data_IF_993421833434
#
_entry.id   IF_993421833434
#
_cell.length_a   1.000
_cell.length_b   1.000
_cell.length_c   1.000
_cell.angle_alpha   90.00
_cell.angle_beta   90.00
_cell.angle_gamma   90.00
#
_symmetry.space_group_name_H-M   'P 1'
#
loop_
_entity.id
_entity.type
_entity.pdbx_description
1 polymer ?
#
# COMPACT_ATOMS: atom_id res chain seq x y z
N UNK A 1 18.66 -1.20 -8.60
CA UNK A 1 18.51 0.37 -9.02
C UNK A 1 19.43 0.28 -10.07
N UNK A 2 20.16 -0.20 -10.84
CA UNK A 2 20.72 -0.40 -11.91
C UNK A 2 19.19 -0.20 -13.27
N UNK A 3 18.76 -1.56 -13.29
CA UNK A 3 17.43 -1.76 -13.63
C UNK A 3 16.17 -0.63 -13.60
N UNK A 4 15.89 -0.03 -12.67
CA UNK A 4 15.50 1.27 -12.49
C UNK A 4 15.68 2.31 -12.72
N UNK A 5 17.01 2.86 -12.88
CA UNK A 5 17.33 3.78 -13.85
C UNK A 5 16.85 3.86 -15.14
N UNK A 6 17.38 2.63 -15.77
CA UNK A 6 17.91 2.19 -17.15
C UNK A 6 16.09 2.44 -17.88
N UNK A 7 15.36 1.71 -17.06
CA UNK A 7 13.86 1.94 -17.47
C UNK A 7 13.20 2.87 -16.61
N UNK A 8 13.64 3.94 -16.18
CA UNK A 8 12.76 5.19 -15.49
C UNK A 8 11.53 5.50 -16.44
N UNK A 9 11.69 5.90 -17.71
CA UNK A 9 10.36 6.10 -18.56
C UNK A 9 9.26 5.33 -18.24
N UNK A 10 9.80 3.91 -18.14
CA UNK A 10 8.60 2.55 -18.12
C UNK A 10 7.95 2.41 -16.73
N UNK A 11 8.76 3.10 -15.90
CA UNK A 11 8.67 2.78 -14.36
C UNK A 11 7.43 3.83 -14.12
N UNK A 12 7.57 5.06 -15.05
CA UNK A 12 6.85 5.90 -14.73
C UNK A 12 5.49 5.75 -14.73
N UNK A 13 4.88 5.15 -16.18
CA UNK A 13 3.97 4.76 -16.92
C UNK A 13 3.25 3.87 -15.65
N UNK A 14 4.30 2.85 -15.39
CA UNK A 14 3.51 1.94 -14.12
C UNK A 14 2.86 2.55 -13.02
N UNK A 15 3.93 3.76 -12.40
CA UNK A 15 3.35 4.50 -11.46
C UNK A 15 2.32 5.66 -11.16
N UNK A 16 1.71 5.76 -12.38
CA UNK A 16 0.77 5.78 -12.89
C UNK A 16 -0.78 5.30 -12.43
N UNK A 17 -0.79 3.95 -12.72
CA UNK A 17 -1.37 2.63 -12.52
C UNK A 17 -0.95 2.18 -11.04
N UNK A 18 0.06 1.58 -10.54
CA UNK A 18 0.19 1.29 -9.20
C UNK A 18 1.54 1.86 -8.31
N UNK A 19 1.62 1.79 -7.10
CA UNK A 19 2.59 2.13 -6.70
C UNK A 19 4.20 1.12 -6.74
N UNK A 20 5.22 1.42 -7.16
CA UNK A 20 6.51 0.39 -7.29
C UNK A 20 7.02 0.50 -6.13
N UNK A 21 7.99 -0.09 -5.65
CA UNK A 21 8.68 -0.71 -4.56
C UNK A 21 10.23 -0.62 -5.13
N UNK A 22 11.00 0.24 -4.97
CA UNK A 22 12.57 -0.04 -5.40
C UNK A 22 12.92 -0.85 -4.54
N UNK A 23 13.80 -2.04 -4.86
CA UNK A 23 14.86 -2.91 -3.94
C UNK A 23 16.15 -2.88 -3.94
N UNK A 24 16.55 -2.79 -3.40
CA UNK A 24 18.62 -3.19 -2.95
C UNK A 24 18.95 -4.19 -2.45
N UNK A 25 19.43 -5.10 -2.72
CA UNK A 25 19.95 -6.82 -2.22
C UNK A 25 18.76 -7.34 -2.05
N UNK A 26 17.78 -7.33 -2.00
CA UNK A 26 16.14 -8.05 -2.13
C UNK A 26 15.33 -6.93 -0.82
N UNK A 27 16.11 -5.98 -0.45
CA UNK A 27 15.47 -5.01 0.79
C UNK A 27 14.65 -4.29 -0.36
N UNK A 28 13.75 -3.61 0.55
CA UNK A 28 12.95 -2.70 0.08
C UNK A 28 13.87 -1.31 0.67
N UNK A 29 14.08 -0.39 -0.04
CA UNK A 29 14.88 0.73 -0.15
C UNK A 29 14.23 1.92 -0.34
N UNK A 30 13.69 2.01 -1.61
CA UNK A 30 12.53 2.95 -1.90
C UNK A 30 10.96 2.63 -2.45
N UNK A 31 10.12 3.45 -2.41
CA UNK A 31 9.09 3.53 -3.19
C UNK A 31 8.80 4.78 -4.17
N UNK A 32 7.97 4.48 -4.79
CA UNK A 32 8.01 5.39 -6.42
C UNK A 32 6.31 5.27 -6.11
N UNK A 33 5.92 6.61 -5.98
CA UNK A 33 4.14 6.81 -5.53
C UNK A 33 3.59 7.39 -6.60
N UNK A 34 2.34 7.57 -7.02
CA UNK A 34 1.86 8.70 -7.66
C UNK A 34 1.48 9.81 -7.36
N UNK A 35 1.64 11.00 -7.40
CA UNK A 35 1.11 12.61 -6.50
C UNK A 35 -0.16 12.67 -6.73
N UNK A 36 -1.20 11.82 -7.20
CA UNK A 36 -2.50 11.66 -7.57
C UNK A 36 -3.44 12.66 -6.14
N UNK A 37 -4.39 13.05 -6.39
CA UNK A 37 -5.12 13.60 -5.25
C UNK A 37 -5.79 12.19 -4.06
N UNK A 38 -6.31 10.92 -4.89
CA UNK A 38 -6.60 9.92 -4.59
C UNK A 38 -6.02 8.93 -4.15
N UNK A 39 -4.54 9.25 -4.20
CA UNK A 39 -3.77 7.93 -3.99
C UNK A 39 -3.37 8.20 -1.70
N UNK A 40 -3.55 7.34 -1.66
CA UNK A 40 -3.39 6.78 0.06
C UNK A 40 -2.35 6.45 0.58
N UNK A 41 -1.14 7.44 0.52
CA UNK A 41 -0.14 7.17 1.20
C UNK A 41 -0.05 6.30 2.13
N UNK A 42 -0.47 6.56 3.32
CA UNK A 42 -0.73 6.03 4.75
C UNK A 42 -0.72 4.09 4.01
N UNK A 43 -2.02 3.97 3.37
CA UNK A 43 -2.22 2.62 2.77
C UNK A 43 -1.02 1.69 2.34
N UNK A 44 -0.25 2.41 1.90
CA UNK A 44 0.75 2.15 0.62
C UNK A 44 1.75 1.10 1.80
N UNK A 45 2.30 3.04 2.55
CA UNK A 45 3.15 2.50 3.63
C UNK A 45 2.59 1.21 4.71
N UNK A 46 1.89 1.27 4.95
CA UNK A 46 1.05 -0.02 6.19
C UNK A 46 1.16 -1.21 5.20
N UNK A 47 0.77 -1.45 4.20
CA UNK A 47 0.63 -2.51 3.52
C UNK A 47 1.94 -3.27 2.81
N UNK A 48 2.74 -2.35 2.82
CA UNK A 48 4.53 -2.55 2.24
C UNK A 48 5.50 -2.75 3.85
N UNK A 49 4.72 -2.56 5.38
CA UNK A 49 5.64 -2.44 6.11
C UNK A 49 5.45 -3.54 6.39
N UNK A 50 6.56 -4.53 6.82
CA UNK A 50 6.36 -6.06 7.19
C UNK A 50 6.54 -6.39 8.48
N UNK A 51 7.53 -4.83 9.37
CA UNK A 51 7.11 -4.72 10.55
C UNK A 51 5.56 -4.60 11.05
N UNK A 52 4.62 -3.83 10.67
CA UNK A 52 3.69 -3.40 10.52
C UNK A 52 2.76 -4.60 10.61
N UNK A 53 3.16 -5.57 9.46
CA UNK A 53 2.11 -6.51 9.04
C UNK A 53 2.44 -7.90 9.92
N UNK A 54 3.54 -7.73 10.92
CA UNK A 54 3.86 -8.23 11.59
C UNK A 54 2.92 -8.40 12.90
N UNK A 55 3.22 -7.46 13.35
CA UNK A 55 2.74 -6.43 14.63
C UNK A 55 0.97 -7.11 14.66
N UNK A 56 0.55 -6.44 13.37
CA UNK A 56 -0.82 -6.90 13.08
C UNK A 56 -1.53 -8.25 12.91
N UNK A 57 -0.32 -9.55 12.46
CA UNK A 57 -0.84 -10.87 12.61
C UNK A 57 -0.52 -11.13 14.40
N UNK A 58 0.67 -10.59 14.88
CA UNK A 58 0.98 -10.99 16.38
C UNK A 58 -0.42 -10.73 17.09
N UNK A 59 -0.99 -9.72 16.89
CA UNK A 59 -2.04 -8.87 17.82
C UNK A 59 -3.55 -9.71 17.36
N UNK A 60 -3.58 -9.75 16.25
CA UNK A 60 -4.63 -11.13 15.69
C UNK A 60 -4.53 -12.83 15.48
N UNK A 61 -3.27 -12.75 16.05
CA UNK A 61 -3.50 -14.30 16.56
C UNK A 61 -3.17 -14.52 17.81
N UNK A 62 -3.49 -14.10 18.43
CA UNK A 62 -3.73 -13.83 20.11
C UNK A 62 -5.07 -13.86 20.11
N UNK A 63 -5.79 -13.26 19.13
CA UNK A 63 -7.63 -13.44 19.03
C UNK A 63 -7.63 -14.49 18.05
N UNK A 64 -7.26 -15.65 17.45
CA UNK A 64 -7.02 -16.96 16.38
C UNK A 64 -7.47 -16.40 15.41
N UNK A 65 -7.02 -15.04 14.75
CA UNK A 65 -7.52 -14.65 13.35
C UNK A 65 -6.14 -14.62 12.61
N UNK A 66 -5.63 -14.86 11.43
CA UNK A 66 -4.89 -13.74 10.69
C UNK A 66 -5.42 -13.54 9.32
N UNK A 67 -5.00 -12.31 8.62
CA UNK A 67 -4.84 -11.80 7.81
C UNK A 67 -3.98 -12.09 6.49
N UNK A 68 -4.26 -12.39 5.53
CA UNK A 68 -3.42 -12.08 4.39
C UNK A 68 -3.26 -10.70 4.06
N UNK A 69 -2.37 -10.06 3.25
CA UNK A 69 -1.92 -8.96 2.80
C UNK A 69 -3.09 -8.34 1.89
N UNK A 70 -3.49 -9.57 1.02
CA UNK A 70 -4.94 -8.88 0.35
C UNK A 70 -6.03 -8.41 1.21
N UNK A 71 -6.67 -9.60 2.59
CA UNK A 71 -7.32 -8.65 3.18
C UNK A 71 -7.42 -7.82 3.84
N UNK A 72 -5.80 -7.30 4.31
CA UNK A 72 -6.02 -5.86 4.92
C UNK A 72 -6.20 -4.72 3.51
N UNK A 73 -5.39 -5.11 2.77
CA UNK A 73 -6.16 -4.16 1.99
C UNK A 73 -7.51 -3.75 0.86
N UNK A 74 -7.79 -4.57 1.20
CA UNK A 74 -9.19 -4.86 0.67
C UNK A 74 -10.52 -4.01 1.51
N UNK A 75 -10.05 -4.32 3.17
CA UNK A 75 -10.89 -4.03 4.14
C UNK A 75 -10.68 -2.50 4.62
N UNK A 76 -9.48 -2.16 4.27
CA UNK A 76 -9.05 -0.28 3.80
C UNK A 76 -9.77 -0.05 3.08
N UNK A 77 -9.85 -0.47 1.64
CA UNK A 77 -10.34 -0.21 0.87
C UNK A 77 -11.93 0.66 1.12
N UNK A 78 -12.23 -0.80 1.59
CA UNK A 78 -13.77 -0.76 2.04
C UNK A 78 -14.05 0.14 3.09
N UNK A 79 -13.48 0.50 4.15
CA UNK A 79 -13.67 1.52 4.83
C UNK A 79 -13.52 2.57 4.25
N UNK A 80 -13.00 3.30 3.74
CA UNK A 80 -12.37 4.37 2.72
C UNK A 80 -13.81 4.64 2.07
N UNK A 81 -14.20 3.23 0.97
CA UNK A 81 -15.37 3.51 0.59
C UNK A 81 -16.69 4.06 1.44
N UNK A 82 -16.81 3.53 2.29
CA UNK A 82 -17.70 3.72 3.24
C UNK A 82 -17.94 5.19 3.66
N UNK A 83 -16.74 5.63 4.06
CA UNK A 83 -16.28 6.69 4.86
C UNK A 83 -16.59 7.72 3.62
N UNK A 84 -16.00 7.59 2.28
CA UNK A 84 -16.50 8.62 1.00
C UNK A 84 -18.76 8.76 1.48
N UNK A 85 -18.83 7.62 1.08
CA UNK A 85 -20.28 7.83 1.09
C UNK A 85 -20.97 8.18 1.96
N UNK A 86 -20.24 8.25 3.23
CA UNK A 86 -21.12 8.83 4.72
C UNK A 86 -20.48 10.70 4.40
N UNK A 87 -19.49 10.99 3.87
CA UNK A 87 -19.28 12.11 3.94
C UNK A 87 -20.45 12.85 2.72
N UNK A 88 -20.69 11.70 1.58
CA UNK A 88 -21.42 12.78 1.12
C UNK A 88 -22.94 12.59 1.11
N UNK A 89 -23.39 12.16 1.78
CA UNK A 89 -24.57 12.40 2.41
C UNK A 89 -24.90 12.89 4.07
N UNK A 90 -24.19 13.43 4.48
CA UNK A 90 -23.85 14.64 5.21
C UNK A 90 -23.57 16.39 4.91
N UNK A 91 -23.38 15.95 3.24
CA UNK A 91 -22.78 17.76 2.54
C UNK A 91 -24.06 17.56 1.74
#
# INVERSE_FOLDING_TARGET
MKDFKQNLSLCMNRVRQEPLVITKHGRPWAGVLPLADDFDVEVFLVSNSRRLMDLFNQRLAAEGRRYSRKEVVRAVEEADRKERKTRRRAA
#
